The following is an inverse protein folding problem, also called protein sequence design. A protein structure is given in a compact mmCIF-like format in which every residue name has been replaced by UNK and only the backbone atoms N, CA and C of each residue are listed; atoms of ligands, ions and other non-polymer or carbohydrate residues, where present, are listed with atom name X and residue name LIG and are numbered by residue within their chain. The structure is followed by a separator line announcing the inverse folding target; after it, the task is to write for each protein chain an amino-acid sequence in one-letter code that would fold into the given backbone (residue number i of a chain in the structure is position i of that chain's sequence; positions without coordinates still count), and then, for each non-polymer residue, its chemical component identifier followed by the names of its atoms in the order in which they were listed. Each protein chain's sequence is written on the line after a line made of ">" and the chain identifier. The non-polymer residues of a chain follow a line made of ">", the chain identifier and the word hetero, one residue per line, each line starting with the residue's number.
data_IF_911425746231
#
_entry.id   IF_911425746231
#
_cell.length_a   1.000
_cell.length_b   1.000
_cell.length_c   1.000
_cell.angle_alpha   90.00
_cell.angle_beta   90.00
_cell.angle_gamma   90.00
#
_symmetry.space_group_name_H-M   'P 1'
#
loop_
_entity.id
_entity.type
_entity.pdbx_description
1 polymer ?
#
# COMPACT_ATOMS: atom_id res chain seq x y z
N UNK A 1 32.92 -5.10 13.81
CA UNK A 1 31.94 -4.73 13.27
C UNK A 1 31.83 -5.68 12.18
N UNK A 2 31.18 -6.90 12.36
CA UNK A 2 30.81 -7.71 10.77
C UNK A 2 30.13 -6.87 9.75
N UNK A 3 30.33 -6.58 8.51
CA UNK A 3 29.67 -6.16 7.63
C UNK A 3 28.76 -7.34 7.44
N UNK A 4 27.09 -7.20 7.36
CA UNK A 4 26.61 -8.51 7.02
C UNK A 4 26.80 -8.03 5.10
N UNK A 5 27.12 -9.51 4.72
CA UNK A 5 27.39 -9.28 3.38
C UNK A 5 26.26 -10.42 2.65
N UNK A 6 25.45 -9.70 1.47
CA UNK A 6 24.39 -9.99 1.23
C UNK A 6 25.21 -11.23 0.41
N UNK A 7 24.50 -12.30 0.49
CA UNK A 7 24.79 -13.40 -0.85
C UNK A 7 23.62 -13.21 -2.13
N UNK A 8 24.78 -12.05 -2.78
CA UNK A 8 23.74 -11.89 -4.45
C UNK A 8 23.63 -13.17 -5.13
N UNK A 9 24.18 -14.55 -4.82
CA UNK A 9 23.89 -15.97 -5.80
C UNK A 9 22.62 -16.04 -5.17
N UNK A 10 21.85 -15.78 -4.28
CA UNK A 10 20.87 -16.63 -4.19
C UNK A 10 19.43 -15.07 -4.31
N UNK A 11 18.75 -15.89 -4.03
CA UNK A 11 17.53 -15.60 -4.40
C UNK A 11 16.64 -14.81 -2.89
N UNK A 12 16.00 -13.86 -2.68
CA UNK A 12 15.30 -13.39 -1.82
C UNK A 12 13.23 -12.89 -1.50
N UNK A 13 13.14 -13.13 -0.84
CA UNK A 13 11.75 -12.57 -0.64
C UNK A 13 11.85 -11.75 0.24
N UNK A 14 10.91 -10.07 -0.12
CA UNK A 14 11.24 -9.42 0.81
C UNK A 14 9.69 -9.42 1.59
N UNK A 15 9.42 -8.66 2.65
CA UNK A 15 8.35 -8.74 3.20
C UNK A 15 8.28 -7.04 3.80
N UNK A 16 6.90 -6.44 3.27
CA UNK A 16 6.62 -4.81 3.13
C UNK A 16 5.76 -4.66 4.23
N UNK A 17 6.22 -4.77 5.77
CA UNK A 17 4.82 -3.76 6.20
C UNK A 17 4.01 -2.82 5.90
N UNK A 18 2.93 -2.52 6.50
CA UNK A 18 2.04 -1.36 6.61
C UNK A 18 2.81 -0.04 7.10
N UNK A 19 2.21 0.93 7.18
CA UNK A 19 2.51 2.01 8.00
C UNK A 19 2.43 3.59 7.19
N UNK A 20 1.48 3.56 6.16
CA UNK A 20 1.22 5.18 5.47
C UNK A 20 2.49 5.66 4.91
N UNK A 21 2.50 6.95 5.41
CA UNK A 21 4.29 7.51 4.84
C UNK A 21 5.49 6.75 5.07
N UNK A 22 5.66 5.64 5.80
CA UNK A 22 7.02 5.00 5.91
C UNK A 22 7.27 4.00 4.92
N UNK A 23 5.92 3.55 3.89
CA UNK A 23 6.47 3.50 2.28
C UNK A 23 7.11 4.03 1.86
N UNK A 24 7.71 5.12 1.76
CA UNK A 24 8.80 5.77 1.19
C UNK A 24 10.36 5.20 1.17
N UNK A 25 10.13 4.85 2.80
CA UNK A 25 11.36 4.00 2.94
C UNK A 25 11.76 2.85 2.07
N UNK A 26 10.60 2.24 1.94
CA UNK A 26 10.49 0.47 1.54
C UNK A 26 10.90 0.86 0.16
N UNK A 27 10.96 1.85 -0.79
CA UNK A 27 11.48 2.13 -1.92
C UNK A 27 12.82 2.87 -1.98
N UNK A 28 13.32 3.26 -1.30
CA UNK A 28 14.56 3.55 -1.01
C UNK A 28 15.46 2.34 -0.59
N UNK A 29 15.24 1.25 0.44
CA UNK A 29 15.46 0.09 0.43
C UNK A 29 15.59 -0.73 -0.65
N UNK A 30 14.28 -0.80 -1.60
CA UNK A 30 14.26 -1.54 -2.77
C UNK A 30 15.25 -1.20 -3.94
N UNK A 31 15.75 0.23 -3.71
CA UNK A 31 16.74 0.93 -4.71
C UNK A 31 18.08 0.42 -4.39
N UNK A 32 18.57 0.24 -3.05
CA UNK A 32 19.49 -0.25 -2.55
C UNK A 32 20.20 -1.54 -2.65
N UNK A 33 18.92 -2.53 -2.47
CA UNK A 33 19.17 -3.87 -2.92
C UNK A 33 19.07 -3.76 -4.53
N UNK A 34 18.78 -3.40 -5.06
CA UNK A 34 19.17 -3.65 -6.39
C UNK A 34 20.22 -2.84 -6.97
N UNK A 35 20.61 -1.61 -6.67
CA UNK A 35 21.68 -1.61 -6.53
C UNK A 35 23.24 -2.17 -6.10
N UNK A 36 22.84 -3.05 -5.36
CA UNK A 36 23.68 -4.21 -4.53
C UNK A 36 23.82 -5.59 -5.12
N UNK A 37 22.89 -5.52 -6.17
CA UNK A 37 22.31 -7.07 -7.05
C UNK A 37 21.85 -7.84 -6.61
N UNK A 38 20.97 -7.59 -5.82
CA UNK A 38 20.27 -8.82 -4.46
C UNK A 38 18.89 -8.92 -5.62
N UNK A 39 18.68 -10.34 -5.86
CA UNK A 39 17.79 -10.66 -6.39
C UNK A 39 16.59 -11.08 -5.71
N UNK A 40 15.46 -10.28 -6.13
CA UNK A 40 14.11 -10.54 -5.36
C UNK A 40 13.39 -11.18 -6.23
N UNK A 41 12.87 -12.42 -5.64
CA UNK A 41 11.93 -13.67 -6.21
C UNK A 41 9.97 -13.98 -5.43
N UNK A 42 9.94 -13.07 -4.40
CA UNK A 42 8.61 -13.15 -3.89
C UNK A 42 8.80 -11.59 -3.16
N UNK A 43 7.19 -10.93 -2.89
CA UNK A 43 7.16 -9.82 -2.34
C UNK A 43 5.36 -10.20 -1.09
N UNK A 44 5.93 -9.99 -0.01
CA UNK A 44 4.89 -10.11 0.73
C UNK A 44 4.66 -9.11 1.31
N UNK A 45 3.46 -8.18 1.41
CA UNK A 45 3.09 -7.14 2.02
C UNK A 45 1.80 -6.95 2.76
N UNK A 46 1.69 -5.79 2.95
CA UNK A 46 0.71 -5.27 4.24
C UNK A 46 0.26 -4.06 3.45
N UNK A 47 -1.24 -3.11 3.02
CA UNK A 47 -1.67 -1.61 3.23
C UNK A 47 -0.55 -1.01 2.24
N UNK A 48 -0.11 0.01 2.30
CA UNK A 48 1.46 0.79 1.23
C UNK A 48 2.35 -0.60 1.09
N UNK A 49 2.57 -1.64 2.05
CA UNK A 49 3.36 -2.67 1.65
C UNK A 49 2.92 -3.49 0.80
N UNK A 50 1.60 -3.99 0.62
CA UNK A 50 1.00 -4.65 -0.74
C UNK A 50 1.33 -3.27 -1.72
N UNK A 51 1.20 -2.01 -1.82
CA UNK A 51 1.11 -1.21 -3.25
C UNK A 51 2.40 -1.14 -3.47
N UNK A 52 3.60 -0.92 -2.69
CA UNK A 52 4.49 -1.07 -3.17
C UNK A 52 5.10 -2.07 -3.65
N UNK A 53 5.07 -3.15 -3.03
CA UNK A 53 4.89 -4.83 -4.19
C UNK A 53 4.43 -4.68 -5.34
N UNK A 54 3.53 -4.46 -5.69
CA UNK A 54 2.67 -4.05 -6.71
C UNK A 54 3.66 -3.53 -7.68
N UNK A 55 4.71 -2.14 -7.70
CA UNK A 55 5.48 -1.61 -7.90
C UNK A 55 6.98 -2.38 -7.71
N UNK A 56 7.15 -3.23 -7.16
CA UNK A 56 8.58 -4.20 -7.09
C UNK A 56 8.56 -5.08 -8.30
N UNK A 57 7.00 -5.83 -8.27
CA UNK A 57 6.63 -6.53 -9.14
C UNK A 57 6.65 -6.26 -10.57
N UNK A 58 6.31 -4.82 -10.99
CA UNK A 58 6.16 -4.27 -11.99
C UNK A 58 7.99 -3.82 -12.54
N UNK A 59 8.93 -3.70 -12.03
CA UNK A 59 10.41 -3.20 -11.86
C UNK A 59 10.35 -1.97 -12.62
N UNK A 60 9.09 -1.06 -12.05
CA UNK A 60 8.86 0.55 -11.83
C UNK A 60 9.56 1.30 -10.94
N UNK A 61 10.79 0.99 -10.66
CA UNK A 61 12.07 1.93 -9.68
C UNK A 61 11.43 3.14 -9.60
N UNK A 62 11.78 4.04 -10.72
CA UNK A 62 11.81 5.22 -11.32
C UNK A 62 10.43 5.92 -10.79
N UNK A 63 9.91 5.32 -11.37
CA UNK A 63 8.19 5.60 -11.42
C UNK A 63 7.83 5.68 -9.80
N UNK A 64 8.19 4.70 -8.99
CA UNK A 64 7.99 4.53 -7.45
C UNK A 64 8.33 5.94 -6.43
N UNK A 65 9.84 6.27 -7.04
CA UNK A 65 10.76 7.04 -6.59
C UNK A 65 9.48 8.65 -7.14
N UNK A 66 9.31 8.48 -8.12
CA UNK A 66 8.48 10.20 -8.57
C UNK A 66 7.52 10.30 -8.34
N UNK A 67 6.99 9.15 -8.02
CA UNK A 67 5.40 9.05 -6.83
C UNK A 67 5.56 9.35 -5.46
N UNK A 68 6.69 8.90 -4.82
CA UNK A 68 7.00 8.69 -3.14
C UNK A 68 7.23 10.69 -2.67
N UNK A 69 8.31 10.55 -3.99
CA UNK A 69 8.97 11.83 -3.57
C UNK A 69 7.81 13.30 -3.69
N UNK A 70 6.91 13.03 -4.81
CA UNK A 70 5.86 14.16 -5.03
C UNK A 70 4.43 14.00 -3.88
N UNK A 71 4.37 13.20 -3.51
CA UNK A 71 3.16 11.94 -2.74
C UNK A 71 2.46 12.93 -1.92
N UNK A 72 1.38 13.78 -2.31
CA UNK A 72 0.45 14.66 -0.63
C UNK A 72 -0.87 13.70 0.27
N UNK A 73 -1.04 14.17 1.17
CA UNK A 73 -1.83 13.71 1.77
C UNK A 73 -3.44 13.48 0.90
N UNK A 74 -4.15 14.50 -0.34
CA UNK A 74 -4.90 14.65 -0.82
C UNK A 74 -4.67 13.85 -2.16
N UNK A 75 -3.96 13.48 -2.61
CA UNK A 75 -3.67 12.18 -3.80
C UNK A 75 -3.96 11.05 -3.35
N UNK A 76 -3.92 10.58 -1.84
CA UNK A 76 -4.31 9.09 -1.27
C UNK A 76 -5.76 9.54 -0.68
N UNK A 77 -6.26 10.36 -0.17
CA UNK A 77 -7.06 10.67 0.48
C UNK A 77 -7.90 12.16 0.72
N UNK A 78 -9.50 12.44 0.91
CA UNK A 78 -10.33 13.48 0.34
C UNK A 78 -9.80 14.24 2.21
N UNK A 79 -8.81 15.10 2.00
CA UNK A 79 -8.34 15.77 2.68
C UNK A 79 -7.61 16.79 2.65
N UNK A 80 -7.20 18.16 3.25
CA UNK A 80 -6.69 19.24 3.06
C UNK A 80 -5.43 18.75 4.03
N UNK A 81 -4.14 18.87 2.67
CA UNK A 81 -2.79 18.78 2.79
C UNK A 81 -2.06 19.57 4.05
N UNK A 82 -2.15 20.81 3.93
CA UNK A 82 -2.06 21.65 4.95
C UNK A 82 -2.38 21.73 6.55
N UNK A 83 -3.65 20.81 6.75
CA UNK A 83 -4.27 20.71 8.20
C UNK A 83 -3.48 19.45 8.67
N UNK A 84 -3.48 17.92 7.71
CA UNK A 84 -2.98 16.82 7.62
C UNK A 84 -0.90 17.40 7.88
N UNK A 85 -0.63 18.02 7.41
CA UNK A 85 1.02 18.47 7.75
C UNK A 85 1.00 19.04 9.70
N UNK A 86 -0.04 19.95 9.48
CA UNK A 86 -0.20 20.32 11.00
C UNK A 86 -0.64 19.43 12.03
N UNK A 87 -1.23 18.71 11.64
CA UNK A 87 -1.52 17.68 12.61
C UNK A 87 -0.69 16.50 12.99
N UNK A 88 0.06 16.25 11.73
CA UNK A 88 1.65 15.33 11.62
C UNK A 88 2.61 15.87 12.37
N UNK A 89 2.92 17.15 12.77
CA UNK A 89 3.98 17.82 13.07
C UNK A 89 3.41 18.00 14.30
N UNK A 90 2.48 18.06 15.11
CA UNK A 90 2.31 18.04 16.03
C UNK A 90 1.98 19.50 16.69
N UNK A 91 1.63 20.24 15.61
CA UNK A 91 1.44 21.77 15.45
C UNK A 91 -0.19 22.22 16.28
N UNK A 92 -0.80 21.11 15.55
CA UNK A 92 -2.58 21.16 15.75
C UNK A 92 -2.49 20.92 17.34
N UNK A 93 -2.97 20.94 18.12
CA UNK A 93 -3.98 20.83 19.36
C UNK A 93 -4.61 19.35 19.37
N UNK A 94 -4.51 18.28 20.64
CA UNK A 94 -4.92 17.01 20.11
C UNK A 94 -6.15 16.64 19.88
N UNK A 95 -6.91 17.66 20.50
CA UNK A 95 -8.35 17.81 20.96
C UNK A 95 -8.77 18.37 19.01
N UNK A 96 -7.96 18.83 18.50
CA UNK A 96 -8.85 18.98 16.88
C UNK A 96 -8.50 18.24 16.37
N UNK A 97 -7.37 17.06 16.45
CA UNK A 97 -7.04 15.80 15.76
C UNK A 97 -8.07 14.79 15.86
N UNK A 98 -8.55 14.88 17.50
CA UNK A 98 -9.47 13.97 17.97
C UNK A 98 -11.01 14.47 17.43
N UNK A 99 -11.35 15.58 17.23
CA UNK A 99 -12.23 16.26 16.68
C UNK A 99 -12.87 15.70 14.89
N UNK A 100 -11.73 16.02 14.52
CA UNK A 100 -11.28 15.50 13.11
C UNK A 100 -12.00 14.20 12.40
N UNK A 101 -11.34 13.43 13.41
CA UNK A 101 -11.29 11.66 13.37
C UNK A 101 -13.14 11.91 13.97
N UNK A 102 -13.48 11.83 14.80
CA UNK A 102 -14.94 11.89 15.06
C UNK A 102 -15.81 12.49 14.41
N UNK A 103 -15.54 13.62 13.22
CA UNK A 103 -16.20 14.04 12.36
C UNK A 103 -16.43 13.05 10.98
N UNK A 104 -15.18 12.53 10.35
CA UNK A 104 -14.99 12.09 9.52
C UNK A 104 -15.88 10.44 10.04
N UNK A 105 -15.79 10.14 10.71
CA UNK A 105 -16.82 8.72 11.17
C UNK A 105 -18.03 8.76 11.06
N UNK A 106 -18.13 10.14 11.96
CA UNK A 106 -19.86 10.47 11.82
C UNK A 106 -20.49 11.08 10.78
N UNK A 107 -19.48 11.17 9.56
CA UNK A 107 -20.05 11.45 8.07
C UNK A 107 -19.65 10.17 6.95
N UNK A 108 -19.12 8.67 7.59
CA UNK A 108 -19.31 7.89 7.11
C UNK A 108 -17.67 7.18 6.72
N UNK A 109 -16.66 8.02 7.38
CA UNK A 109 -15.45 7.91 6.92
C UNK A 109 -14.84 8.99 5.79
N UNK A 110 -13.47 8.70 5.69
CA UNK A 110 -12.42 9.57 4.71
C UNK A 110 -12.67 8.51 3.23
N UNK A 111 -12.83 9.69 2.26
CA UNK A 111 -12.64 9.60 1.51
C UNK A 111 -11.54 8.67 0.03
N UNK A 112 -11.59 7.56 -0.03
CA UNK A 112 -10.28 7.07 -0.65
C UNK A 112 -9.99 6.76 -2.32
N UNK A 113 -11.19 7.85 -3.24
CA UNK A 113 -11.81 8.01 -4.61
C UNK A 113 -10.13 7.98 -5.18
N UNK A 114 -9.29 9.06 -4.61
CA UNK A 114 -7.91 9.52 -5.11
C UNK A 114 -6.74 8.04 -5.13
N UNK A 115 -6.82 7.65 -3.93
CA UNK A 115 -6.35 6.61 -3.88
C UNK A 115 -6.67 5.17 -5.37
N UNK A 116 -7.99 5.20 -5.03
CA UNK A 116 -8.30 4.74 -6.11
C UNK A 116 -7.85 4.99 -7.97
N UNK A 117 -8.20 5.98 -7.85
CA UNK A 117 -7.91 6.87 -9.32
C UNK A 117 -6.26 6.60 -9.49
N UNK A 118 -5.48 6.92 -8.31
CA UNK A 118 -3.75 6.40 -8.38
C UNK A 118 -3.81 5.15 -8.97
N UNK A 119 -4.62 4.22 -8.37
CA UNK A 119 -3.82 2.64 -8.49
C UNK A 119 -4.68 2.28 -9.76
N UNK A 120 -5.46 2.59 -10.68
CA UNK A 120 -5.87 2.95 -11.95
C UNK A 120 -5.08 3.60 -12.74
N UNK A 121 -4.45 4.54 -12.22
CA UNK A 121 -3.04 5.04 -13.35
C UNK A 121 -1.94 4.17 -13.36
N UNK A 122 -1.55 3.80 -12.50
CA UNK A 122 -0.37 3.01 -12.08
C UNK A 122 0.11 1.73 -12.30
N UNK A 123 -0.98 0.80 -11.40
CA UNK A 123 -0.95 -0.36 -11.58
C UNK A 123 -0.97 -1.04 -12.93
N UNK A 124 -0.43 -1.92 -13.06
CA UNK A 124 -0.40 -2.64 -14.49
C UNK A 124 -1.04 -4.32 -14.18
N UNK A 125 -1.68 -4.57 -14.24
CA UNK A 125 -2.51 -6.18 -13.49
C UNK A 125 -1.22 -6.90 -14.72
N UNK A 126 -1.50 -6.82 -16.23
CA UNK A 126 -0.82 -7.71 -17.05
C UNK A 126 0.94 -8.10 -16.83
N UNK A 127 1.62 -6.93 -16.56
CA UNK A 127 2.90 -6.78 -15.97
C UNK A 127 3.13 -7.46 -14.30
N UNK A 128 2.17 -7.14 -13.81
CA UNK A 128 2.24 -7.83 -12.86
C UNK A 128 1.74 -9.30 -12.64
N UNK A 129 0.86 -9.95 -13.64
CA UNK A 129 0.68 -10.87 -14.39
C UNK A 129 2.22 -12.24 -14.44
N UNK A 130 2.73 -11.44 -15.21
CA UNK A 130 3.70 -11.55 -16.40
C UNK A 130 5.47 -11.78 -15.89
N UNK A 131 5.23 -10.91 -14.34
CA UNK A 131 6.46 -11.25 -13.28
C UNK A 131 7.27 -12.24 -13.10
N UNK A 132 8.39 -12.12 -12.96
CA UNK A 132 9.13 -13.22 -12.53
C UNK A 132 9.03 -13.49 -10.72
N UNK A 133 8.56 -12.08 -10.12
CA UNK A 133 8.28 -12.16 -8.64
C UNK A 133 6.86 -12.53 -8.59
N UNK A 134 6.95 -13.33 -7.65
CA UNK A 134 5.53 -13.70 -6.74
C UNK A 134 5.20 -12.70 -5.72
N UNK A 135 3.81 -12.52 -5.91
CA UNK A 135 3.39 -11.50 -5.12
C UNK A 135 1.89 -11.87 -3.94
N UNK A 136 1.97 -11.35 -2.55
CA UNK A 136 1.16 -12.00 -1.83
C UNK A 136 1.26 -10.61 -0.75
N UNK A 137 -0.46 -10.32 -0.74
CA UNK A 137 -0.98 -9.47 0.05
C UNK A 137 -2.07 -9.66 1.25
N UNK A 138 -1.64 -9.23 2.46
CA UNK A 138 -2.37 -9.12 3.25
C UNK A 138 -3.57 -8.58 3.08
N UNK A 139 -4.64 -8.89 3.79
CA UNK A 139 -6.30 -8.44 4.00
C UNK A 139 -6.85 -8.91 5.18
N UNK A 140 -8.14 -7.97 5.70
CA UNK A 140 -8.76 -8.94 6.40
C UNK A 140 -10.75 -8.78 6.36
N UNK A 141 -11.14 -9.70 6.09
CA UNK A 141 -12.58 -10.13 5.97
C UNK A 141 -13.13 -10.00 6.88
N UNK A 142 -13.88 -8.50 6.96
CA UNK A 142 -14.66 -7.64 8.00
C UNK A 142 -15.85 -9.70 8.26
N UNK A 143 -16.80 -9.59 7.11
CA UNK A 143 -17.53 -10.35 7.13
C UNK A 143 -17.26 -11.90 7.63
N UNK A 144 -16.24 -12.23 7.83
CA UNK A 144 -15.12 -13.30 7.65
C UNK A 144 -14.89 -13.39 9.54
N UNK A 145 -14.64 -12.24 9.64
CA UNK A 145 -13.44 -11.58 11.17
C UNK A 145 -12.27 -12.56 10.74
N UNK A 146 -11.81 -12.90 9.61
CA UNK A 146 -10.40 -13.31 9.59
C UNK A 146 -9.47 -12.61 8.74
N UNK A 147 -8.16 -12.68 8.87
CA UNK A 147 -6.79 -12.39 7.82
C UNK A 147 -7.11 -13.22 6.53
N UNK A 148 -6.53 -12.50 5.81
CA UNK A 148 -6.62 -13.39 4.44
C UNK A 148 -5.47 -12.99 3.92
N UNK A 149 -4.88 -13.82 3.38
CA UNK A 149 -3.72 -14.17 2.69
C UNK A 149 -3.83 -14.34 1.32
N UNK A 150 -3.68 -13.46 0.59
CA UNK A 150 -3.79 -13.18 -0.66
C UNK A 150 -2.66 -13.67 -2.28
N UNK A 151 -2.34 -15.04 -2.82
CA UNK A 151 -1.32 -14.86 -3.71
C UNK A 151 -2.35 -13.86 -4.94
N UNK A 152 -1.22 -12.48 -5.29
CA UNK A 152 -2.23 -11.95 -6.11
C UNK A 152 -3.04 -12.12 -7.33
N UNK A 153 -1.40 -12.45 -8.48
CA UNK A 153 -1.17 -13.54 -9.52
C UNK A 153 -3.10 -14.25 -9.76
N UNK A 154 -3.16 -14.80 -8.68
CA UNK A 154 -4.04 -15.93 -8.64
C UNK A 154 -6.17 -15.49 -8.99
N UNK A 155 -5.77 -14.04 -8.48
CA UNK A 155 -7.12 -13.52 -8.52
C UNK A 155 -7.78 -12.92 -9.67
N UNK A 156 -9.14 -12.84 -10.05
CA UNK A 156 -9.89 -12.77 -10.97
C UNK A 156 -9.39 -11.48 -12.07
N UNK A 157 -8.87 -11.71 -12.72
CA UNK A 157 -8.68 -10.91 -14.16
C UNK A 157 -9.58 -9.40 -13.70
N UNK A 158 -8.74 -8.33 -13.54
CA UNK A 158 -9.76 -6.81 -13.77
C UNK A 158 -9.85 -6.68 -11.97
N UNK A 159 -9.88 -7.76 -11.27
CA UNK A 159 -9.93 -7.58 -9.66
C UNK A 159 -8.43 -6.84 -8.72
N UNK A 160 -7.65 -7.08 -9.49
CA UNK A 160 -6.60 -6.69 -8.83
C UNK A 160 -5.92 -5.84 -8.15
N UNK A 161 -6.85 -4.32 -8.63
CA UNK A 161 -6.61 -2.81 -8.07
C UNK A 161 -7.61 -3.13 -7.00
N UNK A 162 -8.71 -3.93 -7.05
CA UNK A 162 -9.44 -4.05 -5.67
C UNK A 162 -8.65 -4.41 -4.51
N UNK A 163 -8.40 -5.82 -4.72
CA UNK A 163 -7.37 -6.20 -3.59
C UNK A 163 -6.01 -5.31 -3.11
N UNK A 164 -5.84 -5.24 -3.76
CA UNK A 164 -4.78 -3.85 -3.39
C UNK A 164 -5.32 -2.73 -2.55
N UNK A 165 -6.02 -2.20 -3.02
CA UNK A 165 -7.35 -1.06 -2.04
C UNK A 165 -7.47 -1.96 -1.28
N UNK A 166 -8.52 -2.95 -0.87
CA UNK A 166 -9.17 -3.60 0.16
C UNK A 166 -7.81 -3.97 1.19
N UNK A 167 -5.86 -4.28 1.07
CA UNK A 167 -5.21 -4.57 1.83
C UNK A 167 -4.76 -2.82 2.39
N UNK A 168 -4.72 -1.66 2.26
CA UNK A 168 -4.68 -0.24 2.40
C UNK A 168 -5.74 0.07 3.07
N UNK A 169 -7.27 -0.53 2.69
CA UNK A 169 -9.00 0.36 3.45
C UNK A 169 -8.29 0.04 5.03
N UNK A 170 -8.55 0.49 5.57
CA UNK A 170 -8.85 0.99 7.29
C UNK A 170 -10.01 1.15 7.78
N UNK A 171 -11.17 0.20 8.16
CA UNK A 171 -12.34 0.26 9.01
C UNK A 171 -11.95 0.70 10.26
N UNK A 172 -13.14 1.53 10.50
CA UNK A 172 -13.93 2.61 10.24
C UNK A 172 -13.42 3.20 9.78
N UNK A 173 -11.97 4.02 9.61
CA UNK A 173 -12.17 5.45 8.52
C UNK A 173 -12.09 5.24 7.63
N UNK A 174 -12.14 4.56 6.72
CA UNK A 174 -12.54 4.75 5.19
C UNK A 174 -14.14 4.28 5.25
N UNK A 175 -14.37 5.37 4.16
CA UNK A 175 -15.99 4.99 3.79
C UNK A 175 -16.55 3.53 2.98
N UNK A 176 -17.05 3.19 3.37
CA UNK A 176 -17.55 2.01 3.03
C UNK A 176 -18.27 2.01 1.59
N UNK A 177 -17.01 1.71 0.83
CA UNK A 177 -17.23 0.84 -0.52
C UNK A 177 -17.31 -0.60 -0.66
N UNK A 178 -18.40 -0.85 -1.62
CA UNK A 178 -18.74 -2.18 -1.61
C UNK A 178 -17.42 -2.90 -2.52
N UNK A 179 -16.50 -3.49 -2.17
CA UNK A 179 -15.35 -4.13 -2.66
C UNK A 179 -15.65 -5.48 -3.00
N UNK A 180 -16.68 -5.39 -3.96
CA UNK A 180 -17.41 -7.11 -4.40
C UNK A 180 -17.61 -7.70 -3.41
N UNK A 181 -18.49 -8.48 -3.94
CA UNK A 181 -19.69 -9.67 -3.56
C UNK A 181 -18.40 -11.03 -2.97
N UNK A 182 -17.20 -11.12 -3.56
CA UNK A 182 -16.18 -11.99 -3.20
C UNK A 182 -15.57 -11.43 -2.56
N UNK A 183 -15.76 -11.38 -1.48
CA UNK A 183 -14.64 -11.08 -0.65
C UNK A 183 -14.78 -9.74 -0.21
N UNK A 184 -15.70 -9.05 0.57
CA UNK A 184 -15.22 -7.98 1.22
C UNK A 184 -14.00 -7.70 2.20
N UNK A 185 -13.23 -7.38 1.60
CA UNK A 185 -11.72 -6.94 2.15
C UNK A 185 -12.16 -5.90 2.70
N UNK A 186 -12.59 -5.58 3.95
CA UNK A 186 -12.43 -4.02 4.65
C UNK A 186 -11.05 -4.91 5.88
N UNK A 187 -10.38 -3.78 5.65
CA UNK A 187 -8.92 -3.70 6.61
C UNK A 187 -9.73 -3.45 8.11
#
# INVERSE_FOLDING_TARGET
>A
MLTPVIDTSKEYGLVLEGGGAKGAYQIGAWKALKEAGVKINAVAGTSVGALNGALICMDELEMAQQMWSNLTYSQVMDVDDTRMEQLMEGEAPFWEAVKDAFRHMSEGGVDVTPLKDMLDKVVDEEKIRNSSIDIFIKTFSVDAMKELDIDLKQVEPGLMKDFLLASAYIFPLFKNEKLHEIGRAHV
#
